data_IF_861479026542
#
_entry.id   IF_861479026542
#
_cell.length_a   1.000
_cell.length_b   1.000
_cell.length_c   1.000
_cell.angle_alpha   90.00
_cell.angle_beta   90.00
_cell.angle_gamma   90.00
#
_symmetry.space_group_name_H-M   'P 1'
#
loop_
_entity.id
_entity.type
_entity.pdbx_description
1 polymer ?
#
# COMPACT_ATOMS: atom_id res chain seq x y z
N UNK A 1 2.13 19.94 -14.04
CA UNK A 1 2.38 18.88 -12.60
C UNK A 1 3.18 18.12 -13.06
N UNK A 2 4.45 17.63 -12.82
CA UNK A 2 5.57 16.80 -13.05
C UNK A 2 5.04 15.48 -13.13
N UNK A 3 5.40 14.02 -14.06
CA UNK A 3 4.91 12.99 -14.40
C UNK A 3 5.43 12.35 -13.43
N UNK A 4 6.67 12.20 -12.66
CA UNK A 4 6.54 10.99 -11.76
C UNK A 4 5.50 11.55 -10.46
N UNK A 5 5.55 13.06 -10.23
CA UNK A 5 4.64 13.38 -8.95
C UNK A 5 3.38 12.30 -9.42
N UNK A 6 2.83 12.59 -10.70
CA UNK A 6 1.35 11.73 -11.28
C UNK A 6 1.40 10.55 -10.77
N UNK A 7 2.57 9.70 -11.32
CA UNK A 7 2.63 8.35 -11.00
C UNK A 7 2.62 8.32 -9.21
N UNK A 8 3.69 8.54 -8.55
CA UNK A 8 3.41 8.50 -6.95
C UNK A 8 2.12 8.33 -6.56
N UNK A 9 1.45 10.10 -7.14
CA UNK A 9 -0.11 10.01 -6.30
C UNK A 9 -0.81 8.76 -6.59
N UNK A 10 -0.80 8.47 -7.85
CA UNK A 10 -1.72 7.32 -8.44
C UNK A 10 -1.36 5.69 -7.55
N UNK A 11 -0.09 5.66 -7.26
CA UNK A 11 0.73 4.56 -6.63
C UNK A 11 -0.48 4.89 -5.33
N UNK A 12 -0.16 5.86 -4.70
CA UNK A 12 -0.78 6.25 -3.14
C UNK A 12 -2.14 5.63 -3.10
N UNK A 13 -2.32 6.44 -4.20
CA UNK A 13 -4.25 6.34 -4.25
C UNK A 13 -4.51 5.12 -4.35
N UNK A 14 -4.03 3.83 -4.98
CA UNK A 14 -4.44 2.19 -5.52
C UNK A 14 -3.67 1.98 -3.99
N UNK A 15 -2.85 2.34 -3.13
CA UNK A 15 -2.55 2.16 -2.00
C UNK A 15 -3.50 1.74 -1.08
N UNK A 16 -4.20 3.48 -0.93
CA UNK A 16 -4.96 4.12 -0.04
C UNK A 16 -6.33 3.08 -0.07
N UNK A 17 -6.76 2.79 -1.80
CA UNK A 17 -8.09 2.21 -1.94
C UNK A 17 -8.11 0.63 -1.06
N UNK A 18 -6.77 -0.09 -1.51
CA UNK A 18 -6.79 -1.34 -1.13
C UNK A 18 -6.95 -1.60 0.73
N UNK A 19 -5.80 -0.64 1.62
CA UNK A 19 -6.07 -0.38 2.68
C UNK A 19 -7.35 0.40 3.05
N UNK A 20 -8.73 1.36 2.53
CA UNK A 20 -9.68 1.58 3.31
C UNK A 20 -10.49 0.59 3.13
N UNK A 21 -10.58 -0.46 1.82
CA UNK A 21 -11.34 -1.84 1.79
C UNK A 21 -10.45 -2.85 2.44
N UNK A 22 -9.91 -3.02 2.99
CA UNK A 22 -9.21 -3.63 3.85
C UNK A 22 -9.49 -3.65 5.50
N UNK A 23 -9.68 -2.01 5.75
CA UNK A 23 -10.26 -1.59 7.30
C UNK A 23 -12.00 -1.75 7.09
N UNK A 24 -12.53 -1.57 6.16
CA UNK A 24 -13.79 -1.42 6.32
C UNK A 24 -14.53 -3.33 5.90
N UNK A 25 -13.91 -4.15 5.44
CA UNK A 25 -14.11 -5.30 5.50
C UNK A 25 -13.61 -6.01 6.93
N UNK A 26 -12.71 -5.43 7.31
CA UNK A 26 -12.05 -5.73 9.05
C UNK A 26 -13.24 -5.56 10.05
N UNK A 27 -13.71 -4.28 10.04
CA UNK A 27 -14.88 -3.66 10.76
C UNK A 27 -16.40 -4.92 10.26
N UNK A 28 -16.71 -5.20 9.14
CA UNK A 28 -17.29 -5.54 8.79
C UNK A 28 -17.47 -7.34 9.34
N UNK A 29 -16.37 -7.61 9.40
CA UNK A 29 -16.55 -8.98 9.26
C UNK A 29 -16.28 -9.31 11.14
N UNK A 30 -16.52 -8.41 12.03
CA UNK A 30 -17.18 -8.41 13.47
C UNK A 30 -18.75 -9.40 13.60
N UNK A 31 -19.92 -8.83 12.76
CA UNK A 31 -20.41 -9.77 12.32
C UNK A 31 -20.53 -11.80 12.61
N UNK A 32 -20.83 -11.99 13.77
CA UNK A 32 -20.62 -13.56 14.19
C UNK A 32 -21.91 -14.15 13.14
N UNK A 33 -22.82 -13.78 12.59
CA UNK A 33 -23.56 -14.43 11.87
C UNK A 33 -23.52 -14.70 10.69
N UNK A 34 -22.32 -13.90 10.32
CA UNK A 34 -21.69 -13.75 8.43
C UNK A 34 -20.28 -14.02 8.64
N UNK A 35 -19.33 -15.28 8.29
CA UNK A 35 -18.51 -15.82 8.24
C UNK A 35 -17.53 -15.07 6.83
N UNK A 36 -16.94 -14.65 7.31
CA UNK A 36 -16.05 -13.99 6.20
C UNK A 36 -15.55 -14.29 5.00
N UNK A 37 -15.54 -14.27 4.09
CA UNK A 37 -14.46 -14.58 3.14
C UNK A 37 -12.86 -14.43 3.24
N UNK A 38 -12.13 -15.41 4.11
CA UNK A 38 -11.06 -14.79 4.04
C UNK A 38 -9.56 -14.80 3.41
N UNK A 39 -10.57 -15.61 1.89
CA UNK A 39 -9.38 -15.25 0.49
C UNK A 39 -9.29 -13.61 -0.03
N UNK A 40 -10.27 -13.18 0.42
CA UNK A 40 -10.66 -11.45 -0.09
C UNK A 40 -9.50 -11.03 0.92
N UNK A 41 -9.29 -10.62 2.67
CA UNK A 41 -8.19 -10.69 3.24
C UNK A 41 -7.05 -11.07 2.35
N UNK A 42 -6.58 -12.49 2.31
CA UNK A 42 -5.25 -12.86 2.32
C UNK A 42 -4.84 -12.49 0.74
N UNK A 43 -5.95 -11.75 0.16
CA UNK A 43 -5.62 -11.61 -1.84
C UNK A 43 -5.21 -9.51 -1.44
N UNK A 44 -5.94 -9.00 -0.15
CA UNK A 44 -5.44 -7.45 0.28
C UNK A 44 -4.42 -7.51 0.53
N UNK A 45 -3.95 -8.48 1.82
CA UNK A 45 -2.42 -8.66 2.59
C UNK A 45 -1.41 -8.67 1.34
N UNK A 46 -1.73 -9.61 0.84
CA UNK A 46 -0.65 -9.52 -1.09
C UNK A 46 -0.30 -8.70 -1.26
N UNK A 47 -1.34 -7.96 -1.88
CA UNK A 47 -1.19 -6.46 -2.85
C UNK A 47 -0.60 -5.18 -1.32
N UNK A 48 -1.06 -5.42 -0.47
CA UNK A 48 -0.21 -4.32 0.71
C UNK A 48 1.28 -4.57 0.89
N UNK A 49 1.60 -6.19 0.72
CA UNK A 49 2.78 -6.65 1.36
C UNK A 49 3.63 -6.24 -0.32
N UNK A 50 2.90 -6.98 -1.60
CA UNK A 50 3.80 -6.84 -2.56
C UNK A 50 4.20 -5.07 -3.45
N UNK A 51 3.07 -4.63 -2.78
CA UNK A 51 2.79 -3.67 -3.84
C UNK A 51 4.40 -2.05 -3.36
N UNK A 52 3.87 -2.04 -1.89
CA UNK A 52 4.56 -1.13 -1.52
C UNK A 52 6.24 -1.68 -1.89
N UNK A 53 6.67 -2.95 -1.14
CA UNK A 53 8.01 -3.71 -1.43
C UNK A 53 8.82 -3.68 -2.19
N UNK A 54 7.75 -4.03 -3.84
CA UNK A 54 8.76 -4.31 -4.75
C UNK A 54 8.33 -3.58 -5.93
N UNK A 55 7.56 -2.65 -5.87
CA UNK A 55 7.51 -1.29 -6.49
C UNK A 55 7.48 -0.05 -6.11
N UNK A 56 6.85 0.39 -4.95
CA UNK A 56 7.07 1.63 -4.66
C UNK A 56 7.87 2.69 -3.94
N UNK A 57 8.28 1.71 -2.86
CA UNK A 57 9.57 2.22 -1.92
C UNK A 57 10.64 2.29 -2.62
N UNK A 58 10.96 1.39 -2.94
CA UNK A 58 12.60 1.23 -4.34
C UNK A 58 12.38 2.13 -5.48
N UNK A 59 11.69 2.58 -5.99
CA UNK A 59 11.89 3.65 -6.95
C UNK A 59 11.60 5.03 -5.40
N UNK A 60 10.84 5.08 -5.13
CA UNK A 60 11.20 6.84 -4.18
C UNK A 60 12.50 6.63 -3.40
N UNK A 61 13.14 5.59 -2.21
CA UNK A 61 14.38 5.62 -2.11
C UNK A 61 15.53 5.41 -3.41
N UNK A 62 15.54 4.93 -4.45
CA UNK A 62 16.97 5.60 -5.20
C UNK A 62 16.64 6.54 -6.20
N UNK A 63 15.69 6.98 -6.32
CA UNK A 63 15.40 8.15 -7.13
C UNK A 63 14.68 9.47 -7.13
N UNK A 64 14.14 9.30 -6.04
CA UNK A 64 13.53 10.65 -5.35
C UNK A 64 14.76 10.70 -4.25
N UNK A 65 14.28 9.63 -3.19
CA UNK A 65 15.11 10.42 -1.68
C UNK A 65 16.49 10.43 -1.99
N UNK A 66 17.45 9.82 -2.98
CA UNK A 66 19.24 9.82 -2.79
C UNK A 66 19.12 11.61 -3.92
N UNK A 67 18.38 11.86 -5.06
CA UNK A 67 18.53 13.59 -4.99
C UNK A 67 17.97 13.89 -4.34
N UNK A 68 17.01 14.00 -3.94
CA UNK A 68 16.33 14.97 -2.65
C UNK A 68 17.17 15.41 -1.70
N UNK A 69 17.93 14.62 -1.15
CA UNK A 69 19.18 14.69 -0.02
C UNK A 69 20.52 15.39 -0.51
N UNK A 70 20.76 15.41 -1.77
CA UNK A 70 21.32 15.87 -2.32
C UNK A 70 21.52 17.26 -2.80
N UNK A 71 20.56 17.39 -3.14
CA UNK A 71 20.08 19.36 -3.34
C UNK A 71 19.68 19.75 -1.99
N UNK A 72 18.91 19.16 -1.49
CA UNK A 72 18.66 20.05 -0.19
C UNK A 72 19.07 19.13 1.06
N UNK A 73 20.17 19.42 1.77
CA UNK A 73 20.59 18.98 2.84
C UNK A 73 19.30 18.81 4.13
N UNK A 74 18.60 19.98 4.01
CA UNK A 74 18.08 20.36 5.17
C UNK A 74 16.60 18.88 5.30
N UNK A 75 16.71 18.37 4.23
CA UNK A 75 15.61 17.53 4.02
C UNK A 75 16.18 15.85 4.92
N UNK A 76 17.18 16.24 5.14
CA UNK A 76 18.14 14.95 5.04
C UNK A 76 17.54 14.08 6.58
N UNK A 77 17.13 14.47 7.66
CA UNK A 77 16.38 14.01 8.61
C UNK A 77 14.92 12.94 8.29
N UNK A 78 14.23 13.79 7.65
CA UNK A 78 12.82 13.20 7.05
C UNK A 78 13.16 12.52 6.26
N UNK A 79 13.88 12.24 5.23
CA UNK A 79 13.96 11.18 4.22
C UNK A 79 14.18 9.76 5.78
N UNK A 80 15.54 9.98 6.35
CA UNK A 80 16.21 9.25 6.60
C UNK A 80 14.98 8.57 8.16
N UNK A 81 14.12 9.49 8.56
CA UNK A 81 12.94 8.58 8.88
C UNK A 81 11.91 8.02 7.95
N UNK A 82 11.86 8.51 6.87
CA UNK A 82 10.80 7.39 6.07
C UNK A 82 11.83 6.51 5.38
N UNK A 83 12.81 6.58 5.17
CA UNK A 83 13.58 5.19 4.55
C UNK A 83 13.40 4.35 6.33
N UNK A 84 13.44 4.69 7.54
CA UNK A 84 13.18 3.81 8.68
C UNK A 84 11.82 3.46 8.88
N UNK A 85 10.97 4.34 8.49
CA UNK A 85 9.25 3.45 8.00
C UNK A 85 9.24 1.70 6.84
N UNK A 86 10.07 2.67 5.48
CA UNK A 86 9.94 1.57 4.89
C UNK A 86 10.67 -0.26 5.31
N UNK A 87 11.85 0.34 6.09
CA UNK A 87 12.08 -0.74 6.54
C UNK A 87 11.45 -1.52 7.98
N UNK A 88 10.26 -1.02 8.60
CA UNK A 88 9.63 -1.48 9.29
C UNK A 88 8.21 -1.94 8.36
N UNK A 89 7.58 -1.40 7.44
CA UNK A 89 6.61 -1.81 6.47
C UNK A 89 6.62 -3.15 6.55
N UNK A 90 7.39 -4.41 6.49
CA UNK A 90 7.47 -5.47 6.40
C UNK A 90 7.13 -6.21 7.49
N UNK A 91 7.48 -6.26 8.66
CA UNK A 91 7.44 -5.99 10.26
C UNK A 91 5.63 -6.24 10.34
N UNK A 92 5.17 -5.05 9.98
CA UNK A 92 3.89 -4.54 10.24
C UNK A 92 2.97 -5.47 9.77
N UNK A 93 2.97 -5.58 8.32
CA UNK A 93 1.92 -7.08 7.03
C UNK A 93 1.81 -8.37 7.99
N UNK A 94 3.42 -8.66 8.78
CA UNK A 94 3.66 -9.62 8.92
C UNK A 94 2.56 -10.10 10.27
N UNK A 95 2.31 -9.00 10.90
CA UNK A 95 1.66 -8.92 12.08
C UNK A 95 -0.13 -9.12 11.56
N UNK A 96 -0.11 -8.73 10.64
CA UNK A 96 -1.92 -8.34 10.07
C UNK A 96 -2.06 -9.89 9.90
N UNK A 97 -1.12 -10.64 9.19
CA UNK A 97 -1.09 -11.88 8.77
C UNK A 97 -1.61 -12.80 9.79
N UNK A 98 -0.16 -12.37 10.60
CA UNK A 98 -0.97 -13.61 11.96
C UNK A 98 -2.06 -13.10 12.83
N UNK A 99 -2.69 -12.38 12.45
CA UNK A 99 -3.66 -11.69 12.88
C UNK A 99 -5.14 -12.50 12.27
N UNK A 100 -5.06 -12.28 10.78
CA UNK A 100 -5.80 -13.18 10.01
C UNK A 100 -6.07 -14.40 10.44
N UNK A 101 -4.53 -15.15 10.25
CA UNK A 101 -4.80 -16.41 10.50
C UNK A 101 -5.21 -16.84 11.82
N UNK A 102 -5.13 -16.08 13.17
CA UNK A 102 -5.56 -16.55 14.50
C UNK A 102 -7.22 -16.21 14.38
N UNK A 103 -7.77 -15.09 13.59
CA UNK A 103 -8.71 -15.50 13.32
C UNK A 103 -9.82 -16.06 12.48
N UNK A 104 -9.29 -16.53 11.36
CA UNK A 104 -9.51 -17.63 10.58
C UNK A 104 -10.25 -19.01 11.59
N UNK A 105 -8.55 -19.27 12.11
CA UNK A 105 -8.71 -20.33 13.40
C UNK A 105 -10.15 -20.29 13.74
N UNK A 106 -10.13 -18.94 15.20
CA UNK A 106 -11.07 -18.72 16.23
C UNK A 106 -12.72 -18.34 15.75
N UNK A 107 -12.59 -18.38 14.56
CA UNK A 107 -13.70 -17.75 13.89
C UNK A 107 -15.19 -18.47 15.01
N UNK A 108 -16.18 -17.31 15.36
CA UNK A 108 -16.04 -16.17 15.04
C UNK A 108 -15.49 -14.80 16.26
N UNK A 109 -14.82 -15.95 16.92
CA UNK A 109 -13.80 -15.34 17.96
C UNK A 109 -12.67 -14.58 17.03
N UNK A 110 -11.63 -13.53 17.95
CA UNK A 110 -10.68 -13.06 17.47
C UNK A 110 -10.96 -11.85 17.09
N UNK A 111 -11.94 -11.44 15.91
CA UNK A 111 -12.31 -10.22 15.29
C UNK A 111 -11.68 -8.79 15.84
N UNK A 112 -11.98 -8.42 16.94
CA UNK A 112 -11.55 -7.76 18.08
C UNK A 112 -10.10 -7.28 17.70
N UNK A 113 -9.07 -7.92 17.94
CA UNK A 113 -7.70 -7.93 18.16
C UNK A 113 -6.98 -7.93 16.40
N UNK A 114 -7.81 -8.84 15.67
CA UNK A 114 -7.68 -8.38 14.00
C UNK A 114 -8.37 -7.37 13.21
N UNK A 115 -8.93 -6.64 13.70
CA UNK A 115 -9.42 -4.93 13.29
C UNK A 115 -8.26 -4.27 13.76
N UNK A 116 -8.09 -4.10 15.55
CA UNK A 116 -7.26 -3.39 16.22
C UNK A 116 -5.81 -3.25 15.23
N UNK A 117 -5.48 -4.47 14.64
CA UNK A 117 -3.79 -4.47 14.14
C UNK A 117 -4.03 -3.99 12.57
N UNK A 118 -5.23 -4.36 11.80
CA UNK A 118 -5.71 -3.86 10.81
C UNK A 118 -5.66 -1.98 10.97
N UNK A 119 -5.95 -1.69 11.87
CA UNK A 119 -6.40 -0.38 12.07
C UNK A 119 -5.51 0.81 12.09
N UNK A 120 -3.97 -0.10 12.89
CA UNK A 120 -2.70 0.54 13.10
C UNK A 120 -2.06 0.62 12.23
N UNK A 121 -2.06 -0.44 11.12
CA UNK A 121 -0.92 -0.90 10.08
C UNK A 121 -1.68 0.06 8.98
N UNK A 122 -3.17 0.55 8.86
CA UNK A 122 -3.43 1.59 7.76
C UNK A 122 -3.56 2.87 8.18
N UNK A 123 -3.29 3.18 9.33
CA UNK A 123 -2.69 4.67 10.07
C UNK A 123 -1.39 4.66 10.08
N UNK A 124 -0.53 3.81 9.94
CA UNK A 124 1.16 4.06 9.38
C UNK A 124 0.85 4.40 7.94
N UNK A 125 0.57 3.64 7.33
CA UNK A 125 0.71 3.82 6.12
C UNK A 125 0.09 5.12 5.45
N UNK A 126 -1.04 5.69 5.90
CA UNK A 126 -2.02 6.56 5.98
C UNK A 126 -0.98 8.14 6.36
N UNK A 127 -0.28 7.96 7.18
CA UNK A 127 0.35 8.83 7.70
C UNK A 127 2.08 9.03 7.02
N UNK A 128 2.84 8.16 6.29
CA UNK A 128 3.87 7.89 6.07
C UNK A 128 3.87 8.42 4.47
N UNK A 129 2.47 8.01 3.84
CA UNK A 129 2.41 8.64 2.38
C UNK A 129 1.91 10.13 2.57
N UNK A 130 1.56 10.43 3.95
CA UNK A 130 0.74 12.45 4.11
C UNK A 130 2.20 13.07 3.88
N UNK A 131 2.99 12.48 4.36
CA UNK A 131 4.45 13.21 4.60
C UNK A 131 5.21 13.07 3.20
N UNK A 132 4.70 12.33 2.77
CA UNK A 132 5.73 12.01 1.44
C UNK A 132 4.90 13.18 0.56
N UNK A 133 3.26 12.85 0.63
CA UNK A 133 3.10 14.45 -0.46
C UNK A 133 2.85 15.75 0.30
N UNK A 134 3.00 15.98 1.59
CA UNK A 134 3.03 17.09 1.84
C UNK A 134 3.94 18.00 2.53
N UNK A 135 5.18 17.05 2.33
CA UNK A 135 6.89 18.01 3.03
C UNK A 135 7.60 16.85 1.94
N UNK A 136 7.95 15.53 1.80
CA UNK A 136 9.04 15.50 0.20
C UNK A 136 8.39 16.31 -0.67
N UNK A 137 7.38 16.20 -1.74
CA UNK A 137 7.14 16.08 -2.85
C UNK A 137 7.29 18.04 -3.12
N UNK A 138 6.54 18.47 -1.77
CA UNK A 138 6.98 20.00 -2.50
C UNK A 138 8.47 20.66 -2.28
N UNK A 139 9.29 19.69 -1.55
CA UNK A 139 10.75 20.00 -0.94
C UNK A 139 11.55 19.84 -2.45
N UNK A 140 10.71 18.47 -3.30
CA UNK A 140 11.33 18.32 -4.92
C UNK A 140 11.00 19.11 -5.57
N UNK A 141 9.71 19.48 -5.44
CA UNK A 141 9.61 20.70 -6.24
C UNK A 141 10.18 22.14 -6.46
N UNK A 142 10.89 22.27 -5.11
CA UNK A 142 11.55 23.60 -5.40
C UNK A 142 13.20 23.30 -5.53
N UNK A 143 13.93 22.38 -5.07
CA UNK A 143 15.22 21.55 -5.18
C UNK A 143 15.44 20.90 -6.37
N UNK A 144 14.88 20.23 -6.78
CA UNK A 144 15.56 19.24 -7.93
C UNK A 144 15.48 20.21 -9.27
N UNK A 145 16.28 19.54 -9.69
CA UNK A 145 16.40 20.27 -11.65
C UNK A 145 15.83 19.30 -12.59
N UNK A 146 15.63 20.19 -13.82
CA UNK A 146 14.88 19.63 -14.74
C UNK A 146 15.88 18.05 -14.97
N UNK A 147 17.06 18.50 -14.99
CA UNK A 147 17.74 16.91 -15.34
C UNK A 147 17.38 15.81 -14.06
N UNK A 148 17.33 16.20 -13.41
CA UNK A 148 16.81 15.58 -11.90
C UNK A 148 15.25 14.71 -11.82
N UNK A 149 14.72 15.44 -12.66
CA UNK A 149 12.78 15.02 -12.83
C UNK A 149 13.01 14.24 -14.28
N UNK A 150 13.57 14.69 -14.74
CA UNK A 150 13.51 13.83 -16.33
C UNK A 150 14.46 12.20 -15.67
N UNK A 151 15.10 11.79 -15.36
CA UNK A 151 15.87 11.03 -14.48
C UNK A 151 14.92 9.93 -13.32
N UNK A 152 14.14 11.00 -12.75
CA UNK A 152 13.14 10.07 -11.84
C UNK A 152 12.08 9.52 -12.81
N UNK A 153 11.32 10.39 -13.60
CA UNK A 153 10.02 10.13 -14.99
C UNK A 153 10.42 8.85 -15.52
N UNK A 154 12.22 8.68 -15.89
CA UNK A 154 12.45 7.38 -16.92
C UNK A 154 12.61 6.35 -16.02
N UNK A 155 12.92 6.26 -15.00
CA UNK A 155 12.59 5.27 -13.56
C UNK A 155 11.44 4.66 -13.22
N UNK A 156 10.62 6.19 -13.29
CA UNK A 156 9.29 5.80 -12.29
C UNK A 156 8.07 5.04 -13.66
N UNK A 157 8.43 5.32 -14.70
CA UNK A 157 8.00 4.81 -16.05
C UNK A 157 7.97 3.08 -15.96
N UNK A 158 9.07 2.37 -15.55
CA UNK A 158 9.37 1.02 -15.87
C UNK A 158 10.28 0.84 -16.68
N UNK A 159 11.33 1.76 -17.68
CA UNK A 159 11.46 1.97 -18.92
C UNK A 159 13.12 1.13 -18.73
N UNK A 160 13.39 0.96 -17.90
CA UNK A 160 14.84 0.64 -17.18
C UNK A 160 14.64 -1.20 -16.73
N UNK A 161 13.91 -1.33 -16.18
CA UNK A 161 14.02 -3.13 -16.20
C UNK A 161 12.05 -3.93 -16.68
N UNK A 162 12.46 -4.44 -17.73
CA UNK A 162 11.10 -5.23 -17.98
C UNK A 162 10.95 -6.63 -16.65
N UNK A 163 11.55 -6.80 -16.03
CA UNK A 163 10.99 -7.43 -14.71
C UNK A 163 10.20 -6.44 -13.71
N UNK A 164 10.08 -4.79 -13.51
CA UNK A 164 9.63 -4.42 -12.86
C UNK A 164 7.81 -4.15 -13.40
N UNK A 165 7.68 -4.14 -15.17
CA UNK A 165 7.04 -3.87 -15.87
C UNK A 165 6.06 -5.43 -15.77
N UNK A 166 6.34 -6.68 -15.51
CA UNK A 166 5.79 -7.85 -15.18
C UNK A 166 5.32 -7.87 -13.82
N UNK A 167 6.22 -7.56 -12.58
CA UNK A 167 5.80 -7.17 -11.45
C UNK A 167 4.47 -6.11 -10.94
N UNK A 168 4.08 -4.84 -11.93
CA UNK A 168 3.08 -4.08 -12.41
C UNK A 168 1.98 -5.05 -13.02
N UNK A 169 2.47 -5.67 -13.82
CA UNK A 169 1.19 -6.01 -14.16
C UNK A 169 0.65 -7.41 -13.50
N UNK A 170 1.36 -8.15 -12.76
CA UNK A 170 0.62 -9.13 -11.95
C UNK A 170 0.13 -8.68 -10.72
N UNK A 171 0.10 -7.08 -10.20
CA UNK A 171 0.34 -6.87 -8.84
C UNK A 171 -1.35 -6.22 -9.64
N UNK A 172 -1.42 -5.55 -10.55
CA UNK A 172 -2.55 -5.02 -11.59
C UNK A 172 -3.53 -5.89 -11.60
N UNK A 173 -3.19 -7.02 -12.02
CA UNK A 173 -4.48 -8.86 -12.05
C UNK A 173 -4.72 -8.89 -10.16
N UNK A 174 -3.82 -8.41 -9.24
CA UNK A 174 -4.02 -8.70 -8.35
C UNK A 174 -5.33 -8.02 -7.87
N UNK A 175 -5.07 -6.78 -7.91
CA UNK A 175 -6.29 -5.33 -7.63
C UNK A 175 -7.56 -5.63 -8.50
N UNK A 176 -7.38 -6.15 -9.44
CA UNK A 176 -8.35 -6.34 -10.29
C UNK A 176 -9.13 -7.79 -9.54
N UNK A 177 -8.31 -8.62 -9.14
CA UNK A 177 -9.03 -9.97 -8.94
C UNK A 177 -9.72 -9.52 -6.70
N UNK A 178 -9.15 -8.92 -6.66
CA UNK A 178 -9.28 -8.27 -5.17
C UNK A 178 -10.76 -7.23 -5.22
N UNK A 179 -11.28 -6.67 -6.25
CA UNK A 179 -12.54 -6.01 -6.78
C UNK A 179 -13.16 -7.02 -7.36
N UNK A 180 -12.65 -8.19 -7.92
CA UNK A 180 -13.79 -8.71 -8.13
C UNK A 180 -14.14 -9.55 -7.15
N UNK A 181 -13.49 -9.73 -6.21
CA UNK A 181 -14.31 -11.14 -4.70
C UNK A 181 -14.15 -10.46 -3.89
N UNK A 182 -13.94 -8.99 -3.68
CA UNK A 182 -14.70 -8.52 -2.51
C UNK A 182 -15.87 -8.13 -2.06
N UNK A 183 -16.41 -8.34 -1.34
CA UNK A 183 -18.11 -8.08 -1.43
C UNK A 183 -18.15 -6.66 -1.46
N UNK A 184 -19.25 -5.87 -2.01
CA UNK A 184 -20.11 -4.78 -1.77
C UNK A 184 -20.02 -4.48 -0.01
N UNK A 185 -19.54 -2.64 -0.25
CA UNK A 185 -19.27 -1.64 -1.30
C UNK A 185 -18.27 -1.44 -1.56
N UNK A 186 -17.12 -2.62 -1.40
CA UNK A 186 -15.35 -2.46 -1.69
C UNK A 186 -15.20 -3.09 -2.73
N UNK A 187 -16.10 -3.90 -3.29
CA UNK A 187 -15.95 -4.61 -4.47
C UNK A 187 -17.36 -5.65 -5.64
N UNK A 188 -17.34 -6.55 -5.92
CA UNK A 188 -18.26 -7.14 -7.32
C UNK A 188 -18.58 -8.35 -6.63
N UNK A 189 -17.78 -8.70 -5.38
CA UNK A 189 -18.04 -10.35 -4.35
C UNK A 189 -19.50 -10.25 -4.22
N UNK A 190 -19.60 -11.82 -3.69
CA UNK A 190 -21.08 -11.99 -3.44
C UNK A 190 -21.13 -11.52 -1.20
N UNK A 191 -21.67 -11.37 -1.19
CA UNK A 191 -21.86 -11.04 0.26
C UNK A 191 -21.36 -12.34 1.11
N UNK A 192 -21.49 -12.37 2.32
CA UNK A 192 -20.79 -13.04 3.02
C UNK A 192 -22.07 -13.92 3.91
N UNK A 193 -23.04 -13.22 4.01
CA UNK A 193 -24.62 -13.98 4.47
C UNK A 193 -25.24 -14.72 3.31
N UNK A 194 -24.00 -14.71 2.02
CA UNK A 194 -25.14 -15.59 0.92
C UNK A 194 -24.09 -16.61 0.74
N UNK A 195 -24.82 -18.12 1.05
CA UNK A 195 -24.28 -19.15 0.67
C UNK A 195 -23.99 -19.41 -0.54
N UNK A 196 -23.04 -19.78 -1.47
CA UNK A 196 -22.36 -19.87 -2.26
C UNK A 196 -22.86 -20.76 -3.53
N UNK A 197 -23.86 -20.20 -4.13
CA UNK A 197 -24.92 -21.37 -5.12
C UNK A 197 -24.24 -22.36 -6.16
#
# INVERSE_FOLDING_TARGET
MNRAIRILRDEHRSLAAVLHGLRHLAKASQDAHARPRFEVFRAMLRYIDEFPERLHHPKEDAYLFERLAARAPETAALIESLRAEHVESPQRVRQVERALDEYERCWPLWSGPFIAVVEDYAEFHRRHMQREELEVLPAAERALTAGDWRAIEEAFAGNEDPIADLREQDLAQLYTRIVSIAPAPIGLGARWDQSPG
#
